data_IF_580051672642
#
_entry.id   IF_580051672642
#
_cell.length_a   1.000
_cell.length_b   1.000
_cell.length_c   1.000
_cell.angle_alpha   90.00
_cell.angle_beta   90.00
_cell.angle_gamma   90.00
#
_symmetry.space_group_name_H-M   'P 1'
#
loop_
_entity.id
_entity.type
_entity.pdbx_description
1 polymer ?
#
# COMPACT_ATOMS: atom_id res chain seq x y z
N UNK A 1 20.55 1.13 -7.43
CA UNK A 1 20.16 1.97 -8.75
C UNK A 1 19.01 2.79 -9.03
N UNK A 2 17.80 2.56 -8.00
CA UNK A 2 16.39 3.33 -8.01
C UNK A 2 16.75 4.68 -8.00
N UNK A 3 17.65 5.38 -7.11
CA UNK A 3 18.22 6.79 -6.48
C UNK A 3 19.69 7.23 -7.52
N UNK A 4 19.94 6.97 -8.04
CA UNK A 4 21.30 6.71 -8.64
C UNK A 4 20.42 7.10 -10.27
N UNK A 5 21.52 7.51 -11.32
CA UNK A 5 21.37 7.88 -12.87
C UNK A 5 20.99 6.65 -13.73
N UNK A 6 21.41 5.64 -13.06
CA UNK A 6 21.01 4.31 -13.81
C UNK A 6 19.72 3.77 -13.32
N UNK A 7 18.80 4.76 -12.92
CA UNK A 7 17.55 4.02 -12.58
C UNK A 7 16.64 3.41 -13.58
N UNK A 8 17.03 4.22 -15.05
CA UNK A 8 16.11 3.74 -16.08
C UNK A 8 16.49 2.79 -16.77
N UNK A 9 17.57 2.20 -17.02
CA UNK A 9 18.57 1.28 -17.38
C UNK A 9 18.05 0.29 -16.28
N UNK A 10 18.43 0.09 -14.95
CA UNK A 10 17.86 -0.76 -14.13
C UNK A 10 16.13 -1.02 -14.37
N UNK A 11 15.46 -0.37 -14.39
CA UNK A 11 13.82 -0.83 -14.52
C UNK A 11 13.41 -0.99 -15.70
N UNK A 12 14.31 -0.83 -16.48
CA UNK A 12 13.93 -1.86 -18.06
C UNK A 12 14.23 -2.81 -18.69
N UNK A 13 15.87 -3.29 -17.20
CA UNK A 13 16.54 -4.49 -16.92
C UNK A 13 15.61 -5.17 -16.29
N UNK A 14 14.16 -4.95 -15.45
CA UNK A 14 13.88 -5.79 -14.68
C UNK A 14 11.90 -5.74 -15.97
N UNK A 15 11.89 -4.93 -16.56
CA UNK A 15 11.16 -5.47 -17.70
C UNK A 15 11.56 -6.58 -18.27
N UNK A 16 12.73 -6.42 -18.75
CA UNK A 16 13.40 -7.50 -19.62
C UNK A 16 12.96 -9.17 -19.10
N UNK A 17 13.70 -9.17 -17.69
CA UNK A 17 13.44 -10.35 -17.19
C UNK A 17 12.02 -10.87 -16.59
N UNK A 18 10.76 -9.96 -16.28
CA UNK A 18 9.95 -9.99 -16.22
C UNK A 18 9.48 -10.77 -17.66
N UNK A 19 9.73 -9.68 -19.01
CA UNK A 19 9.08 -10.79 -20.41
C UNK A 19 9.44 -12.33 -20.47
N UNK A 20 10.82 -12.25 -20.35
CA UNK A 20 10.77 -13.74 -19.85
C UNK A 20 10.50 -14.67 -19.33
N UNK A 21 9.70 -14.38 -18.19
CA UNK A 21 9.43 -15.08 -17.55
C UNK A 21 7.60 -14.85 -17.26
N UNK A 22 7.41 -13.98 -18.55
CA UNK A 22 6.03 -14.04 -18.46
C UNK A 22 5.31 -13.12 -17.13
N UNK A 23 5.94 -12.47 -16.48
CA UNK A 23 5.65 -12.07 -14.92
C UNK A 23 4.74 -10.36 -15.67
N UNK A 24 4.00 -9.84 -14.82
CA UNK A 24 2.91 -8.90 -14.87
C UNK A 24 3.10 -8.67 -13.50
N UNK A 25 3.27 -6.64 -13.40
CA UNK A 25 3.38 -6.38 -12.27
C UNK A 25 1.38 -5.75 -12.03
N UNK A 26 1.09 -5.66 -11.17
CA UNK A 26 0.14 -5.29 -10.85
C UNK A 26 -0.36 -4.12 -10.28
N UNK A 27 1.07 -4.08 -9.03
CA UNK A 27 1.24 -2.82 -7.86
C UNK A 27 2.29 -2.83 -7.96
N UNK A 28 2.54 -1.85 -7.20
CA UNK A 28 3.87 -0.90 -7.05
C UNK A 28 3.88 -0.03 -5.71
N UNK A 29 4.93 0.05 -5.17
CA UNK A 29 4.88 0.79 -3.72
C UNK A 29 5.89 2.16 -3.81
N UNK A 30 5.71 2.86 -3.48
CA UNK A 30 6.17 4.71 -3.89
C UNK A 30 7.40 4.37 -3.49
N UNK A 31 8.27 5.70 -3.09
CA UNK A 31 9.38 5.72 -2.01
C UNK A 31 8.54 6.85 -1.22
N UNK A 32 8.37 6.83 0.05
CA UNK A 32 7.36 7.53 0.96
C UNK A 32 8.35 8.19 1.77
N UNK A 33 8.08 9.31 2.58
CA UNK A 33 8.74 9.80 3.76
C UNK A 33 7.55 11.02 4.16
N UNK A 34 7.73 11.49 5.40
CA UNK A 34 7.25 12.15 6.27
C UNK A 34 7.00 13.26 5.21
N UNK A 35 6.42 13.66 4.63
CA UNK A 35 6.00 15.36 4.24
C UNK A 35 6.00 16.25 4.45
N UNK A 36 4.56 16.24 5.34
CA UNK A 36 4.46 16.92 6.57
C UNK A 36 5.76 17.29 7.45
N UNK A 37 6.37 16.56 7.70
CA UNK A 37 7.73 16.62 8.64
C UNK A 37 8.39 18.83 8.09
N UNK A 38 8.25 19.50 8.90
CA UNK A 38 8.70 20.77 8.23
C UNK A 38 10.52 20.30 8.02
N UNK A 39 10.78 19.54 8.77
CA UNK A 39 12.41 19.54 8.90
C UNK A 39 13.17 17.96 8.25
N UNK A 40 12.29 17.69 7.08
CA UNK A 40 12.68 16.80 6.80
C UNK A 40 13.75 16.79 5.61
N UNK A 41 14.76 16.36 6.02
CA UNK A 41 16.15 16.43 5.33
C UNK A 41 15.56 16.05 3.63
N UNK A 42 16.62 16.77 3.24
CA UNK A 42 16.31 16.55 1.50
C UNK A 42 14.97 16.02 1.14
N UNK A 43 13.97 17.43 0.95
CA UNK A 43 12.80 17.03 0.98
C UNK A 43 12.71 17.13 -0.89
N UNK A 44 13.24 17.96 -1.65
CA UNK A 44 13.58 18.05 -2.89
C UNK A 44 13.80 16.95 -3.51
N UNK A 45 14.53 16.19 -2.81
CA UNK A 45 15.14 14.62 -3.13
C UNK A 45 14.10 13.79 -3.25
N UNK A 46 13.32 13.81 -1.84
CA UNK A 46 12.69 12.82 -1.62
C UNK A 46 11.54 12.55 -2.82
N UNK A 47 10.86 14.21 -2.69
CA UNK A 47 9.79 14.44 -3.66
C UNK A 47 9.88 14.07 -5.31
N UNK A 48 11.93 13.99 -5.91
CA UNK A 48 11.91 13.64 -6.97
C UNK A 48 11.79 12.25 -6.86
N UNK A 49 11.73 11.71 -5.91
CA UNK A 49 11.88 10.12 -5.78
C UNK A 49 10.34 9.42 -5.73
N UNK A 50 9.13 10.05 -5.00
CA UNK A 50 8.33 9.98 -5.39
C UNK A 50 8.18 10.01 -7.01
N UNK A 51 8.52 11.16 -7.28
CA UNK A 51 8.06 11.21 -9.13
C UNK A 51 8.36 9.96 -9.83
N UNK A 52 9.70 9.72 -9.08
CA UNK A 52 10.50 8.61 -10.29
C UNK A 52 10.05 7.74 -9.79
N UNK A 53 9.22 6.71 -8.59
CA UNK A 53 8.01 6.08 -8.45
C UNK A 53 7.13 6.17 -9.21
N UNK A 54 6.75 6.96 -9.95
CA UNK A 54 5.35 7.10 -10.61
C UNK A 54 6.01 7.25 -12.34
N UNK A 55 7.25 6.91 -12.35
CA UNK A 55 8.08 6.99 -14.34
C UNK A 55 7.97 5.02 -13.96
N UNK A 56 8.82 5.02 -13.22
CA UNK A 56 8.99 3.13 -12.91
C UNK A 56 7.67 2.48 -13.23
N UNK A 57 6.18 2.85 -12.46
CA UNK A 57 5.34 2.32 -12.43
C UNK A 57 4.69 2.39 -13.69
N UNK A 58 4.94 3.32 -14.42
CA UNK A 58 4.32 3.34 -15.95
C UNK A 58 5.30 2.68 -16.79
N UNK A 59 6.76 2.67 -16.76
CA UNK A 59 7.60 1.90 -17.66
C UNK A 59 7.07 0.06 -17.00
N UNK A 60 6.91 0.04 -15.74
CA UNK A 60 6.63 -1.51 -15.61
C UNK A 60 4.89 -2.09 -15.73
N UNK A 61 4.21 -0.99 -16.56
CA UNK A 61 3.02 -0.88 -17.01
C UNK A 61 1.96 -1.33 -15.64
N UNK A 62 2.69 -0.86 -14.17
CA UNK A 62 1.95 -1.17 -13.12
C UNK A 62 0.26 0.25 -13.23
N UNK A 63 -0.65 -0.73 -12.59
CA UNK A 63 -2.17 0.32 -12.67
C UNK A 63 -2.18 1.04 -11.39
N UNK A 64 -2.29 0.74 -10.14
CA UNK A 64 -1.97 1.13 -9.11
C UNK A 64 -0.78 1.13 -8.30
N UNK A 65 -0.01 2.53 -7.77
CA UNK A 65 0.89 2.94 -7.02
C UNK A 65 0.05 2.99 -5.60
N UNK A 66 0.92 2.41 -4.27
CA UNK A 66 0.84 2.81 -3.49
C UNK A 66 1.58 3.60 -2.69
N UNK A 67 0.95 4.63 -1.92
CA UNK A 67 1.43 5.52 -1.78
C UNK A 67 1.05 5.70 0.01
N UNK A 68 2.03 6.19 0.97
CA UNK A 68 1.78 6.51 2.44
C UNK A 68 1.70 7.95 2.61
N UNK A 69 -0.19 8.26 3.56
CA UNK A 69 -0.11 9.76 4.15
C UNK A 69 1.39 10.34 4.33
N UNK A 70 1.45 11.69 4.61
CA UNK A 70 2.02 12.46 5.72
C UNK A 70 1.30 12.66 6.62
N UNK A 71 1.92 12.63 7.76
CA UNK A 71 1.37 13.46 9.04
C UNK A 71 2.21 14.76 9.68
N UNK A 72 1.50 15.49 10.08
CA UNK A 72 1.48 17.13 10.78
C UNK A 72 2.00 16.85 12.73
N UNK A 73 2.82 15.90 13.17
CA UNK A 73 2.60 15.61 14.55
C UNK A 73 3.27 17.04 15.14
N UNK A 74 3.62 18.26 14.51
CA UNK A 74 3.52 19.82 15.24
C UNK A 74 2.66 20.16 15.31
N UNK A 75 1.48 20.31 14.65
CA UNK A 75 0.26 20.61 14.95
C UNK A 75 -0.90 19.84 16.25
N UNK A 76 -1.09 20.84 17.07
CA UNK A 76 -2.24 20.78 17.97
C UNK A 76 -3.77 19.99 17.57
N UNK A 77 -4.00 19.64 16.24
CA UNK A 77 -4.81 19.70 15.47
C UNK A 77 -4.37 18.57 14.40
N UNK A 78 -3.78 17.96 14.64
CA UNK A 78 -2.96 16.71 13.89
C UNK A 78 -3.90 15.96 12.96
N UNK A 79 -4.93 15.73 12.95
CA UNK A 79 -5.77 15.12 11.60
C UNK A 79 -5.81 16.26 11.08
N UNK A 80 -6.56 17.14 11.62
CA UNK A 80 -7.32 18.54 10.48
C UNK A 80 -5.87 18.91 9.78
N UNK A 81 -5.02 19.18 10.70
CA UNK A 81 -4.11 19.53 10.09
C UNK A 81 -3.49 18.83 8.88
N UNK A 82 -3.36 17.43 8.93
CA UNK A 82 -2.28 16.49 8.05
C UNK A 82 -3.38 16.19 6.98
N UNK A 83 -4.82 16.26 7.12
CA UNK A 83 -5.88 16.29 5.90
C UNK A 83 -5.23 17.12 5.21
N UNK A 84 -5.37 18.55 5.55
CA UNK A 84 -5.16 19.66 4.47
C UNK A 84 -4.01 19.91 4.10
N UNK A 85 -2.37 19.04 4.61
CA UNK A 85 -1.25 19.26 3.89
C UNK A 85 -1.48 18.21 3.23
N UNK A 86 -1.92 16.67 3.19
CA UNK A 86 -1.89 15.76 2.25
C UNK A 86 -2.88 15.94 1.27
N UNK A 87 -4.03 16.99 1.14
CA UNK A 87 -4.57 17.53 0.08
C UNK A 87 -3.43 18.28 -1.00
N UNK A 88 -3.21 19.49 -0.24
CA UNK A 88 -2.27 19.86 -0.76
C UNK A 88 -1.24 18.94 -1.77
N UNK A 89 -0.66 18.42 -1.01
CA UNK A 89 0.82 17.58 -1.38
C UNK A 89 0.08 16.46 -2.78
N UNK A 90 -0.46 15.68 -2.48
CA UNK A 90 -1.48 14.68 -3.60
C UNK A 90 -1.77 15.56 -4.42
N UNK A 91 -2.60 16.56 -4.96
CA UNK A 91 -2.69 17.41 -5.70
C UNK A 91 -1.94 16.96 -7.51
N UNK A 92 -0.66 17.27 -6.98
CA UNK A 92 0.10 17.34 -8.34
C UNK A 92 0.84 16.30 -8.56
N UNK A 93 0.76 15.25 -7.52
CA UNK A 93 1.32 13.90 -7.71
C UNK A 93 0.36 12.95 -8.16
N UNK A 94 -1.25 12.78 -8.19
CA UNK A 94 -2.27 12.49 -8.68
C UNK A 94 -2.34 12.97 -9.95
N UNK A 95 -2.39 14.22 -10.55
CA UNK A 95 -2.05 14.98 -11.79
C UNK A 95 -1.02 14.54 -12.65
N UNK A 96 0.41 14.10 -11.55
CA UNK A 96 1.32 13.81 -12.69
C UNK A 96 1.17 11.86 -12.74
N UNK A 97 0.74 11.49 -12.09
CA UNK A 97 0.49 10.14 -12.15
C UNK A 97 -0.79 9.96 -13.18
N UNK A 98 -1.53 10.57 -13.23
CA UNK A 98 -2.62 10.99 -14.77
C UNK A 98 -2.11 10.61 -15.93
N UNK A 99 -0.94 12.08 -15.73
CA UNK A 99 -0.44 12.25 -17.30
C UNK A 99 0.38 10.54 -17.71
N UNK A 100 0.43 10.19 -16.86
CA UNK A 100 1.30 8.74 -17.01
C UNK A 100 0.12 7.33 -16.89
N UNK A 101 -0.67 7.74 -16.79
CA UNK A 101 -2.20 6.35 -16.66
C UNK A 101 -2.05 5.51 -15.43
N UNK A 102 -0.93 6.10 -14.47
CA UNK A 102 -0.97 5.25 -13.24
C UNK A 102 -2.11 6.33 -12.20
N UNK A 103 -2.69 4.60 -11.79
CA UNK A 103 -3.90 5.37 -10.44
C UNK A 103 -2.72 5.18 -9.00
N UNK A 104 -2.73 6.18 -8.27
CA UNK A 104 -2.30 6.18 -6.55
C UNK A 104 -3.29 5.85 -5.87
N UNK A 105 -2.78 4.62 -4.75
CA UNK A 105 -3.31 4.29 -4.16
C UNK A 105 -3.43 4.32 -2.56
N UNK A 106 -3.78 5.41 -1.92
CA UNK A 106 -3.28 5.98 -0.04
C UNK A 106 -3.69 4.78 0.59
N UNK A 107 -2.59 3.72 1.15
CA UNK A 107 -2.24 3.23 2.36
C UNK A 107 -2.87 3.58 3.58
N UNK A 108 -3.14 2.99 4.62
CA UNK A 108 -4.06 2.69 5.66
C UNK A 108 -2.60 2.51 6.53
N UNK A 109 -2.41 3.43 7.43
CA UNK A 109 -0.77 3.13 8.36
C UNK A 109 -1.04 2.69 9.63
N UNK A 110 0.04 1.96 10.09
CA UNK A 110 -0.24 1.49 11.68
C UNK A 110 0.46 2.56 12.55
N UNK A 111 0.53 2.69 13.62
CA UNK A 111 1.18 3.14 14.79
C UNK A 111 1.56 2.02 16.02
N UNK A 112 2.38 1.94 17.06
CA UNK A 112 2.55 1.23 18.09
C UNK A 112 2.47 2.50 19.09
N UNK A 113 2.31 4.00 18.83
CA UNK A 113 2.74 5.31 19.64
C UNK A 113 0.95 5.20 20.24
N UNK A 114 0.90 5.51 21.88
CA UNK A 114 -0.67 5.62 22.46
C UNK A 114 -0.89 6.93 21.97
N UNK A 115 -2.24 7.34 21.46
CA UNK A 115 -2.77 8.76 21.21
C UNK A 115 -2.28 9.61 22.55
N UNK A 116 -1.90 10.84 22.30
CA UNK A 116 -2.94 11.48 20.51
C UNK A 116 -1.49 11.58 19.50
N UNK A 117 -0.46 10.79 19.69
CA UNK A 117 0.71 10.90 18.26
C UNK A 117 0.84 9.68 17.55
N UNK A 118 -0.52 9.64 16.92
CA UNK A 118 -0.24 8.70 15.86
C UNK A 118 -0.12 9.04 14.57
N UNK A 119 0.07 8.44 13.77
CA UNK A 119 0.19 8.44 12.06
C UNK A 119 -1.10 9.10 11.54
N UNK A 120 -1.51 9.27 11.28
CA UNK A 120 -2.57 9.88 9.90
C UNK A 120 -2.87 8.86 9.10
N UNK A 121 -4.25 8.78 8.61
CA UNK A 121 -4.64 7.35 7.99
C UNK A 121 -4.56 6.26 8.59
N UNK A 122 -4.68 6.15 10.06
CA UNK A 122 -4.43 4.79 10.96
C UNK A 122 -5.59 4.05 10.78
N UNK A 123 -7.00 4.45 10.56
CA UNK A 123 -8.15 4.44 10.77
C UNK A 123 -8.86 4.23 9.29
N UNK A 124 -9.71 3.91 9.10
CA UNK A 124 -10.26 3.74 7.84
C UNK A 124 -11.72 4.76 7.56
N UNK A 125 -11.88 5.71 8.59
CA UNK A 125 -12.64 6.95 8.73
C UNK A 125 -11.56 8.09 7.93
N UNK A 126 -10.54 8.12 8.23
CA UNK A 126 -9.38 9.16 7.68
C UNK A 126 -9.37 8.96 6.48
N UNK A 127 -8.58 7.73 5.97
CA UNK A 127 -8.31 7.25 4.78
C UNK A 127 -9.36 7.55 3.90
N UNK A 128 -10.84 7.17 4.05
CA UNK A 128 -11.97 7.03 3.40
C UNK A 128 -12.20 8.85 3.34
N UNK A 129 -12.21 9.99 4.35
CA UNK A 129 -11.97 11.18 4.44
C UNK A 129 -10.96 12.09 3.42
N UNK A 130 -10.19 11.63 3.33
CA UNK A 130 -9.16 11.97 2.53
C UNK A 130 -9.18 11.51 1.53
N UNK A 131 -9.15 10.67 0.68
CA UNK A 131 -9.34 9.51 -0.52
C UNK A 131 -10.82 10.75 -1.20
N UNK A 132 -11.89 10.77 -0.10
CA UNK A 132 -13.29 11.10 -1.04
C UNK A 132 -12.54 12.43 -1.59
N UNK A 133 -12.39 13.08 -0.75
CA UNK A 133 -11.57 14.99 -0.81
C UNK A 133 -10.53 15.02 -2.00
N UNK A 134 -9.76 13.77 -2.08
CA UNK A 134 -9.49 14.06 -3.69
C UNK A 134 -10.00 13.30 -4.47
N UNK A 135 -11.09 12.58 -4.05
CA UNK A 135 -11.77 12.25 -5.49
C UNK A 135 -12.14 13.12 -6.13
N UNK A 136 -13.20 14.25 -4.87
CA UNK A 136 -14.15 15.30 -5.99
C UNK A 136 -12.97 15.73 -6.78
N UNK A 137 -11.58 16.30 -7.18
CA UNK A 137 -11.04 16.37 -8.46
C UNK A 137 -10.17 15.36 -8.81
N UNK A 138 -10.46 13.91 -9.14
CA UNK A 138 -9.21 13.55 -9.48
C UNK A 138 -10.41 11.81 -9.67
N UNK A 139 -10.23 10.93 -10.64
CA UNK A 139 -10.66 9.84 -10.61
C UNK A 139 -9.63 9.12 -10.77
N UNK A 140 -8.49 9.10 -10.27
CA UNK A 140 -7.48 7.97 -10.54
C UNK A 140 -6.36 8.22 -9.19
N UNK A 141 -7.43 8.18 -8.05
CA UNK A 141 -7.21 7.55 -6.69
C UNK A 141 -7.91 7.41 -6.14
N UNK A 142 -7.80 6.05 -5.64
CA UNK A 142 -7.98 5.21 -4.53
C UNK A 142 -7.27 4.82 -3.47
N UNK A 143 -7.57 3.32 -2.48
CA UNK A 143 -7.32 3.13 -1.63
C UNK A 143 -6.98 2.00 -1.46
N UNK A 144 -5.54 1.89 -0.70
CA UNK A 144 -5.10 0.41 -0.43
C UNK A 144 -5.19 0.04 0.90
N UNK A 145 -5.59 -1.09 1.24
CA UNK A 145 -5.84 -1.68 1.99
C UNK A 145 -4.95 -2.29 2.73
N UNK A 146 -3.83 -2.44 4.03
CA UNK A 146 -3.51 -3.09 4.18
C UNK A 146 -3.67 -4.00 5.64
N UNK A 147 -4.44 -5.20 5.57
CA UNK A 147 -4.92 -5.97 6.70
C UNK A 147 -4.09 -6.21 7.78
N UNK A 148 -2.42 -6.31 7.54
CA UNK A 148 -1.64 -6.28 9.09
C UNK A 148 -1.57 -4.74 9.69
N UNK A 149 -1.63 -3.64 9.35
CA UNK A 149 -1.87 -2.57 9.57
C UNK A 149 -2.91 -2.32 10.61
N UNK A 150 -4.34 -2.55 9.72
CA UNK A 150 -5.61 -2.60 10.23
C UNK A 150 -5.67 -3.47 11.36
N UNK A 151 -5.01 -4.51 11.73
CA UNK A 151 -5.33 -5.30 12.47
C UNK A 151 -4.26 -5.19 13.84
N UNK A 152 -3.10 -4.42 13.74
CA UNK A 152 -2.38 -3.39 14.64
C UNK A 152 -2.99 -2.07 15.50
N UNK A 153 -3.86 -1.73 14.42
CA UNK A 153 -4.63 -0.59 14.92
C UNK A 153 -5.85 -1.04 15.24
N UNK A 154 -6.02 -1.90 15.27
CA UNK A 154 -7.44 -3.04 16.38
C UNK A 154 -8.28 -2.31 15.23
N UNK A 155 -8.55 -2.26 14.26
CA UNK A 155 -9.52 -1.87 13.20
C UNK A 155 -10.28 -3.29 13.23
N UNK A 156 -11.32 -3.04 13.44
CA UNK A 156 -12.16 -4.38 12.96
C UNK A 156 -12.18 -4.26 11.25
N UNK A 157 -11.61 -5.70 10.26
CA UNK A 157 -11.97 -5.50 9.17
C UNK A 157 -13.27 -5.41 8.63
N UNK A 158 -14.10 -5.74 8.26
CA UNK A 158 -15.63 -6.13 8.28
C UNK A 158 -16.26 -5.15 8.03
N UNK A 159 -16.31 -3.48 9.62
CA UNK A 159 -17.07 -2.46 8.77
C UNK A 159 -15.80 -1.82 8.37
N UNK A 160 -14.90 -1.53 8.54
CA UNK A 160 -13.67 -0.93 7.55
C UNK A 160 -13.94 -0.77 5.97
N UNK A 161 -13.54 -2.36 6.07
CA UNK A 161 -13.74 -2.51 4.02
C UNK A 161 -15.09 -2.45 3.82
N UNK A 162 -16.17 -2.46 4.18
CA UNK A 162 -17.67 -1.92 4.18
C UNK A 162 -17.75 -0.64 4.02
N UNK A 163 -17.14 0.22 4.49
CA UNK A 163 -16.69 1.77 4.75
C UNK A 163 -16.04 1.89 3.35
N UNK A 164 -14.72 1.52 2.74
CA UNK A 164 -14.30 1.59 2.00
C UNK A 164 -14.71 1.31 0.81
N UNK A 165 -15.11 0.33 0.34
CA UNK A 165 -16.12 -0.19 -0.40
C UNK A 165 -14.96 -0.15 -2.43
N UNK A 166 -15.93 0.44 -2.95
CA UNK A 166 -15.60 0.91 -4.37
C UNK A 166 -14.00 1.22 -4.30
N UNK A 167 -13.64 2.17 -3.11
CA UNK A 167 -12.52 2.99 -3.52
C UNK A 167 -11.41 2.10 -3.45
N UNK A 168 -11.67 1.00 -2.56
CA UNK A 168 -10.18 -0.28 -2.69
C UNK A 168 -9.89 -0.06 -3.98
N UNK A 169 -8.84 0.13 -4.29
CA UNK A 169 -7.83 -0.54 -5.51
C UNK A 169 -6.78 -1.08 -4.99
N UNK A 170 -6.08 -1.27 -4.14
CA UNK A 170 -4.95 -2.24 -3.88
C UNK A 170 -4.95 -3.19 -2.67
N UNK A 171 -4.31 -4.25 -2.48
CA UNK A 171 -4.30 -5.11 -1.07
C UNK A 171 -2.67 -4.90 -0.77
N UNK A 172 -2.72 -5.05 0.73
CA UNK A 172 -1.68 -5.19 1.07
C UNK A 172 -1.87 -6.44 1.97
N UNK A 173 -1.66 -7.93 1.54
CA UNK A 173 -1.75 -9.21 2.13
C UNK A 173 -1.02 -9.49 3.28
N UNK A 174 -1.09 -9.67 4.34
CA UNK A 174 -0.31 -10.37 5.67
C UNK A 174 -0.85 -10.77 6.21
N UNK A 175 -0.16 -11.49 7.35
CA UNK A 175 -0.92 -11.99 9.21
C UNK A 175 -0.07 -11.48 10.06
N UNK A 176 -0.77 -11.48 11.27
CA UNK A 176 0.20 -10.65 12.51
C UNK A 176 -0.32 -11.73 13.00
N UNK A 177 0.94 -12.05 13.84
CA UNK A 177 0.42 -12.76 15.20
C UNK A 177 0.59 -11.98 16.71
N UNK A 178 0.89 -10.62 16.75
CA UNK A 178 0.33 -9.91 17.79
C UNK A 178 0.18 -8.70 17.79
N UNK A 179 0.79 -7.47 18.25
CA UNK A 179 0.98 -6.55 18.05
C UNK A 179 2.34 -5.88 17.29
N UNK A 180 3.17 -6.23 16.90
CA UNK A 180 4.45 -6.26 16.17
C UNK A 180 4.07 -6.18 14.42
N UNK A 181 4.56 -5.49 13.77
CA UNK A 181 4.58 -5.46 12.66
C UNK A 181 5.43 -6.93 11.56
N UNK A 182 5.03 -7.75 11.59
CA UNK A 182 5.78 -9.46 11.11
C UNK A 182 5.11 -9.38 10.12
N UNK A 183 4.70 -9.27 9.17
CA UNK A 183 4.02 -9.15 7.74
C UNK A 183 4.45 -11.26 7.35
N UNK A 184 3.99 -11.64 8.13
CA UNK A 184 3.89 -13.13 7.71
C UNK A 184 2.80 -13.69 6.89
N UNK A 185 2.74 -15.02 5.90
CA UNK A 185 1.88 -15.46 5.53
C UNK A 185 0.86 -15.33 6.22
N UNK A 186 -0.32 -15.94 5.07
CA UNK A 186 -1.84 -15.87 5.99
C UNK A 186 -2.14 -17.19 6.71
N UNK A 187 -2.78 -17.33 7.77
CA UNK A 187 -2.82 -18.54 8.23
C UNK A 187 -1.73 -18.69 9.62
N UNK A 188 -0.53 -17.67 9.77
CA UNK A 188 0.08 -17.57 10.67
C UNK A 188 -0.11 -16.77 12.08
N UNK A 189 -0.77 -16.33 11.45
CA UNK A 189 -1.72 -15.35 12.62
C UNK A 189 -3.36 -15.19 12.53
N UNK A 190 -3.80 -13.98 13.39
CA UNK A 190 -5.34 -14.13 13.96
C UNK A 190 -6.17 -13.78 13.01
N UNK A 191 -5.80 -13.23 11.65
CA UNK A 191 -6.71 -12.77 10.93
C UNK A 191 -7.51 -13.63 10.08
N UNK A 192 -9.08 -13.42 10.46
CA UNK A 192 -10.23 -13.86 9.76
C UNK A 192 -10.28 -14.20 8.18
N UNK A 193 -9.80 -14.70 7.43
CA UNK A 193 -9.17 -14.96 6.47
C UNK A 193 -10.80 -15.23 5.26
N UNK A 194 -11.83 -16.44 5.81
CA UNK A 194 -12.73 -16.50 5.38
C UNK A 194 -13.91 -15.60 5.52
N UNK A 195 -13.91 -14.74 6.43
CA UNK A 195 -14.44 -13.76 6.25
C UNK A 195 -14.17 -12.72 5.60
N UNK A 196 -13.05 -12.35 5.23
CA UNK A 196 -12.16 -11.48 4.79
C UNK A 196 -12.39 -11.56 3.28
N UNK A 197 -12.20 -12.57 3.00
CA UNK A 197 -12.20 -13.07 1.47
C UNK A 197 -13.42 -13.00 1.13
N UNK A 198 -14.42 -13.37 1.74
CA UNK A 198 -16.38 -13.46 1.86
C UNK A 198 -16.23 -11.47 1.22
N UNK A 199 -15.69 -10.97 1.61
CA UNK A 199 -15.95 -9.33 2.08
C UNK A 199 -15.83 -8.77 1.08
N UNK A 200 -14.06 -8.89 0.51
CA UNK A 200 -13.93 -8.79 -0.56
C UNK A 200 -14.96 -8.62 -2.18
N UNK A 201 -15.63 -10.05 -1.88
CA UNK A 201 -16.57 -10.33 -3.02
C UNK A 201 -17.72 -9.74 -2.41
N UNK A 202 -18.16 -9.20 -1.46
CA UNK A 202 -19.38 -8.86 -0.99
C UNK A 202 -19.48 -6.88 -1.76
N UNK A 203 -18.17 -6.07 -1.56
CA UNK A 203 -17.99 -4.93 -2.45
C UNK A 203 -17.28 -5.30 -3.73
N UNK A 204 -17.22 -6.34 -4.25
CA UNK A 204 -17.32 -6.33 -5.63
C UNK A 204 -15.70 -5.83 -5.84
N UNK A 205 -14.72 -6.27 -4.93
CA UNK A 205 -13.36 -5.44 -5.71
C UNK A 205 -12.58 -6.95 -6.40
N UNK A 206 -12.50 -5.79 -7.68
CA UNK A 206 -11.92 -6.43 -8.60
C UNK A 206 -10.00 -6.20 -8.92
N UNK A 207 -9.48 -5.41 -7.79
CA UNK A 207 -8.04 -5.41 -7.99
C UNK A 207 -7.13 -6.66 -7.91
N UNK A 208 -6.20 -6.73 -7.31
CA UNK A 208 -4.75 -7.91 -7.09
C UNK A 208 -5.12 -8.19 -5.86
N UNK A 209 -4.64 -9.49 -5.66
CA UNK A 209 -4.66 -10.07 -3.85
C UNK A 209 -2.88 -10.04 -3.77
N UNK A 210 -2.45 -9.02 -3.92
CA UNK A 210 -1.15 -8.86 -3.83
C UNK A 210 -0.47 -8.98 -2.38
N UNK A 211 0.28 -10.45 -1.79
CA UNK A 211 1.14 -9.97 -0.46
C UNK A 211 1.77 -9.02 -0.34
N UNK A 212 2.24 -8.56 0.76
CA UNK A 212 3.28 -7.85 1.55
C UNK A 212 3.86 -8.81 2.79
N UNK A 213 4.76 -9.52 2.44
CA UNK A 213 5.24 -10.79 3.29
C UNK A 213 6.72 -10.96 3.21
N UNK A 214 7.25 -9.51 3.14
CA UNK A 214 8.95 -9.43 2.87
C UNK A 214 9.81 -10.11 4.19
N UNK A 215 9.01 -10.23 5.25
CA UNK A 215 9.57 -11.35 6.47
C UNK A 215 9.75 -12.84 6.49
N UNK A 216 8.03 -13.15 5.66
CA UNK A 216 8.02 -14.37 5.58
C UNK A 216 9.21 -15.72 5.41
N UNK A 217 9.94 -15.04 4.35
CA UNK A 217 11.11 -15.79 3.94
C UNK A 217 12.65 -15.56 5.02
N UNK A 218 13.04 -14.76 5.56
CA UNK A 218 13.92 -13.74 6.20
C UNK A 218 14.68 -14.84 7.30
N UNK A 219 14.13 -15.54 7.91
CA UNK A 219 14.88 -16.92 8.61
C UNK A 219 14.06 -18.12 8.04
N UNK A 220 14.68 -18.18 6.76
CA UNK A 220 14.58 -19.52 6.28
C UNK A 220 15.73 -19.75 5.53
N UNK A 221 15.80 -21.06 5.86
CA UNK A 221 17.71 -21.21 5.13
C UNK A 221 17.47 -20.92 3.32
N UNK A 222 17.95 -20.69 2.89
CA UNK A 222 17.83 -20.41 1.31
C UNK A 222 17.62 -21.65 0.13
N UNK A 223 18.19 -22.61 1.11
CA UNK A 223 17.83 -24.24 -0.01
C UNK A 223 16.12 -24.77 0.53
N UNK A 224 15.67 -23.64 1.34
CA UNK A 224 14.07 -23.95 1.30
C UNK A 224 13.16 -22.94 1.57
N UNK A 225 13.92 -21.99 0.68
CA UNK A 225 13.27 -20.31 0.42
C UNK A 225 12.37 -20.83 -1.34
N UNK A 226 12.63 -21.51 -2.17
CA UNK A 226 12.11 -22.24 -3.01
C UNK A 226 10.27 -23.14 -2.73
N UNK A 227 10.42 -23.76 -1.77
CA UNK A 227 9.27 -24.40 -1.30
C UNK A 227 8.70 -23.85 -0.33
N UNK A 228 8.82 -22.59 0.18
CA UNK A 228 8.50 -21.88 0.68
C UNK A 228 7.39 -20.62 0.15
N UNK A 229 8.07 -20.26 -1.04
CA UNK A 229 7.69 -19.22 -2.30
C UNK A 229 5.98 -19.90 -2.73
N UNK A 230 6.65 -21.64 -3.23
CA UNK A 230 5.73 -22.65 -3.54
C UNK A 230 4.43 -22.43 -2.66
N UNK A 231 4.60 -22.72 -1.39
CA UNK A 231 3.68 -22.93 0.16
C UNK A 231 2.96 -21.46 -0.27
N UNK A 232 3.23 -20.15 -0.55
CA UNK A 232 2.60 -18.94 -0.41
C UNK A 232 1.66 -18.73 -1.20
N UNK A 233 2.20 -19.12 -2.95
CA UNK A 233 1.57 -19.45 -3.78
C UNK A 233 0.08 -20.60 -3.81
N UNK A 234 0.23 -21.54 -3.12
CA UNK A 234 -1.16 -22.94 -2.48
C UNK A 234 -2.09 -22.30 -1.66
N UNK A 235 -1.57 -20.76 -0.54
CA UNK A 235 -2.04 -20.19 0.24
C UNK A 235 -2.82 -19.37 -0.43
N UNK A 236 -2.49 -18.37 -1.68
CA UNK A 236 -3.03 -17.44 -2.46
C UNK A 236 -3.83 -18.30 -2.82
N UNK A 237 -3.87 -19.39 -3.82
CA UNK A 237 -4.64 -19.68 -4.46
C UNK A 237 -5.93 -20.81 -3.50
N UNK A 238 -6.10 -21.17 -2.25
CA UNK A 238 -6.42 -21.51 -1.22
C UNK A 238 -7.64 -20.26 -0.59
N UNK A 239 -6.69 -18.86 -0.64
CA UNK A 239 -7.78 -17.83 -0.55
C UNK A 239 -8.69 -17.44 -1.51
N UNK A 240 -8.52 -17.79 -2.44
CA UNK A 240 -9.05 -16.85 -3.82
C UNK A 240 -10.14 -18.06 -4.39
N UNK A 241 -10.23 -19.17 -3.83
CA UNK A 241 -11.44 -20.27 -3.87
C UNK A 241 -12.38 -20.05 -2.47
N UNK A 242 -11.55 -19.44 -1.84
CA UNK A 242 -12.63 -19.19 -0.49
C UNK A 242 -13.72 -17.59 -1.27
N UNK A 243 -13.36 -16.99 -1.91
CA UNK A 243 -14.37 -16.05 -2.92
C UNK A 243 -15.30 -16.08 -3.84
N UNK A 244 -15.04 -17.32 -4.30
CA UNK A 244 -15.65 -18.02 -5.32
C UNK A 244 -17.07 -18.35 -4.53
#
# INVERSE_FOLDING_TARGET
PFVTDEWDSWIHGICDVADQYHIEFSQAHANFYNFCDPNAENKEFLDRMVLRSIDCAKILGVKWLVIHAGTDFASPHLVRSSKEKNIEYFKPVIEYAAKNNVGIAIENLWDLNIAPLRRYTTTAEELVDLVDALHMDYENVGICWDVEHADIMKQTQVPALKMIGKRLKATHISDNVGINYDHVLPFSGYTNWAEFMKLLKEIEYSGDFTYEIHRYTSQIPDALVPAALKYSVEVGNYLLSLAE
#
